data_IF_667484638214
#
_entry.id   IF_667484638214
#
_cell.length_a   1.000
_cell.length_b   1.000
_cell.length_c   1.000
_cell.angle_alpha   90.00
_cell.angle_beta   90.00
_cell.angle_gamma   90.00
#
_symmetry.space_group_name_H-M   'P 1'
#
loop_
_entity.id
_entity.type
_entity.pdbx_description
1 polymer ?
#
# COMPACT_ATOMS: atom_id res chain seq x y z
N UNK A 1 -24.86 10.24 1.99
CA UNK A 1 -24.73 8.65 2.42
C UNK A 1 -23.59 8.31 1.40
N UNK A 2 -22.88 8.65 0.33
CA UNK A 2 -21.46 8.25 -0.18
C UNK A 2 -20.41 8.91 0.87
N UNK A 3 -20.79 10.36 0.73
CA UNK A 3 -19.67 10.88 1.85
C UNK A 3 -19.67 10.50 3.32
N UNK A 4 -20.29 9.33 3.70
CA UNK A 4 -20.27 8.86 5.30
C UNK A 4 -19.72 7.38 5.05
N UNK A 5 -19.16 6.90 3.64
CA UNK A 5 -18.84 5.45 3.84
C UNK A 5 -19.77 4.73 4.22
N UNK A 6 -21.37 5.05 3.94
CA UNK A 6 -22.07 3.48 4.25
C UNK A 6 -22.76 2.95 2.78
N UNK A 7 -22.24 3.67 2.09
CA UNK A 7 -22.80 2.88 0.25
C UNK A 7 -21.66 2.87 -0.66
N UNK A 8 -21.64 2.13 -1.37
CA UNK A 8 -21.00 2.71 -2.82
C UNK A 8 -21.95 2.55 -3.72
N UNK A 9 -21.51 2.87 -5.04
CA UNK A 9 -22.38 3.01 -6.31
C UNK A 9 -22.15 1.97 -6.97
N UNK A 10 -23.00 1.02 -7.69
CA UNK A 10 -22.67 0.17 -8.69
C UNK A 10 -22.12 0.85 -9.89
N UNK A 11 -21.05 -0.04 -11.08
CA UNK A 11 -20.81 0.54 -12.05
C UNK A 11 -21.90 0.61 -13.23
N UNK A 12 -22.13 1.38 -14.17
CA UNK A 12 -23.04 1.03 -15.06
C UNK A 12 -22.40 -0.40 -16.04
N UNK A 13 -23.61 -1.09 -16.14
CA UNK A 13 -23.18 -2.30 -16.83
C UNK A 13 -23.27 -1.96 -18.52
N UNK A 14 -21.67 -2.27 -18.99
CA UNK A 14 -21.10 -2.44 -19.95
C UNK A 14 -22.42 -2.41 -21.28
N UNK A 15 -21.92 -1.47 -22.02
CA UNK A 15 -22.77 -1.71 -23.69
C UNK A 15 -23.17 -3.06 -24.14
N UNK A 16 -22.12 -3.92 -23.63
CA UNK A 16 -22.43 -5.12 -24.26
C UNK A 16 -22.45 -6.23 -23.12
N UNK A 17 -23.01 -6.09 -21.72
CA UNK A 17 -23.16 -6.57 -20.99
C UNK A 17 -24.72 -7.29 -20.69
N UNK A 18 -24.74 -8.52 -20.68
CA UNK A 18 -26.35 -8.82 -20.56
C UNK A 18 -27.14 -7.96 -19.24
N UNK A 19 -26.25 -7.66 -17.90
CA UNK A 19 -26.56 -6.86 -16.93
C UNK A 19 -27.36 -5.56 -17.77
N UNK A 20 -27.22 -4.90 -18.61
CA UNK A 20 -27.90 -4.02 -19.61
C UNK A 20 -29.08 -4.16 -19.63
N UNK A 21 -29.54 -5.33 -19.87
CA UNK A 21 -31.22 -5.35 -20.11
C UNK A 21 -31.87 -5.11 -18.59
N UNK A 22 -31.19 -5.14 -17.54
CA UNK A 22 -31.61 -4.97 -16.12
C UNK A 22 -31.33 -3.52 -16.02
N UNK A 23 -30.61 -2.83 -16.11
CA UNK A 23 -29.79 -1.02 -16.03
C UNK A 23 -31.05 -0.50 -16.12
N UNK A 24 -31.29 0.29 -15.14
CA UNK A 24 -32.34 0.68 -14.60
C UNK A 24 -31.65 2.17 -15.07
N UNK A 25 -32.75 3.54 -15.30
CA UNK A 25 -31.84 4.37 -15.41
C UNK A 25 -31.50 5.67 -14.45
N UNK A 26 -31.40 5.18 -13.11
CA UNK A 26 -31.54 5.67 -12.18
C UNK A 26 -30.07 4.96 -11.39
N UNK A 27 -29.09 5.87 -11.14
CA UNK A 27 -27.71 5.05 -10.17
C UNK A 27 -28.38 4.43 -8.95
N UNK A 28 -27.76 3.35 -9.13
CA UNK A 28 -28.07 1.95 -8.16
C UNK A 28 -26.81 1.88 -6.92
N UNK A 29 -27.31 1.89 -5.82
CA UNK A 29 -26.32 2.04 -4.59
C UNK A 29 -26.43 0.54 -3.82
N UNK A 30 -25.27 0.28 -3.07
CA UNK A 30 -25.14 -1.32 -2.33
C UNK A 30 -24.76 -0.46 -1.20
N UNK A 31 -25.78 -1.16 -0.24
CA UNK A 31 -25.06 -1.02 1.26
C UNK A 31 -25.05 -2.51 1.46
N UNK A 32 -23.45 -3.01 1.49
CA UNK A 32 -22.86 -4.19 1.79
C UNK A 32 -23.64 -4.94 2.94
N UNK A 33 -24.10 -4.73 4.11
CA UNK A 33 -23.53 -4.38 5.40
C UNK A 33 -25.07 -5.47 5.60
N UNK A 34 -26.16 -4.72 5.25
CA UNK A 34 -27.69 -5.02 5.42
C UNK A 34 -28.28 -5.79 4.44
N UNK A 35 -27.70 -6.73 3.93
CA UNK A 35 -27.94 -7.13 2.64
C UNK A 35 -28.25 -8.71 3.32
N UNK A 36 -27.05 -9.06 4.27
CA UNK A 36 -26.48 -10.69 4.64
C UNK A 36 -25.96 -10.39 6.23
N UNK A 37 -26.55 -11.45 6.98
CA UNK A 37 -25.99 -11.62 8.15
C UNK A 37 -25.44 -12.72 8.41
N UNK A 38 -25.67 -14.13 7.58
CA UNK A 38 -24.45 -15.20 7.83
C UNK A 38 -23.52 -15.06 6.72
N UNK A 39 -22.14 -15.43 6.72
CA UNK A 39 -21.36 -16.23 5.91
C UNK A 39 -21.78 -17.52 4.69
N UNK A 40 -21.78 -16.68 3.47
CA UNK A 40 -22.42 -17.78 2.77
C UNK A 40 -21.73 -19.27 2.47
N UNK A 41 -22.64 -20.50 2.98
CA UNK A 41 -22.00 -21.79 3.19
C UNK A 41 -20.91 -22.30 1.65
N UNK A 42 -21.15 -21.50 0.86
CA UNK A 42 -19.96 -21.99 -0.24
C UNK A 42 -19.12 -21.35 -0.75
N UNK A 43 -18.40 -20.15 0.51
CA UNK A 43 -17.55 -19.59 0.51
C UNK A 43 -16.29 -20.15 0.85
N UNK A 44 -15.41 -20.71 0.29
CA UNK A 44 -14.37 -20.88 0.63
C UNK A 44 -12.98 -20.22 1.06
N UNK A 45 -12.75 -20.47 2.38
CA UNK A 45 -11.93 -19.84 2.77
C UNK A 45 -10.96 -20.54 3.47
N UNK A 46 -10.66 -21.90 3.41
CA UNK A 46 -9.50 -22.73 4.05
C UNK A 46 -9.15 -21.89 5.36
N UNK A 47 -9.06 -23.06 6.40
CA UNK A 47 -8.75 -22.26 7.74
C UNK A 47 -7.05 -22.05 7.98
N UNK A 48 -6.23 -22.81 7.08
CA UNK A 48 -4.95 -22.88 6.53
C UNK A 48 -4.83 -22.33 5.18
N UNK A 49 -3.73 -21.87 4.82
CA UNK A 49 -3.44 -21.31 3.34
C UNK A 49 -2.92 -22.90 2.99
N UNK A 50 -3.41 -23.16 0.95
CA UNK A 50 -2.60 -24.26 0.62
C UNK A 50 -1.15 -24.11 0.23
N UNK A 51 -0.41 -25.04 -0.55
CA UNK A 51 0.93 -25.41 -0.18
C UNK A 51 1.50 -23.99 -0.84
N UNK A 52 1.07 -23.90 -2.11
CA UNK A 52 1.43 -23.21 -2.96
C UNK A 52 1.09 -21.95 -2.80
N UNK A 53 0.18 -21.35 -1.75
CA UNK A 53 -0.02 -20.08 -1.45
C UNK A 53 0.60 -19.14 0.03
N UNK A 54 0.75 -18.14 -0.29
CA UNK A 54 1.74 -17.15 0.55
C UNK A 54 0.27 -16.91 1.08
N UNK A 55 0.27 -15.90 2.58
CA UNK A 55 -0.57 -15.47 3.02
C UNK A 55 0.18 -14.40 4.03
N UNK A 56 -0.84 -13.51 4.14
CA UNK A 56 -0.41 -11.92 4.70
C UNK A 56 -1.93 -11.63 5.52
N UNK A 57 -1.81 -11.75 6.87
CA UNK A 57 -2.70 -10.75 7.74
C UNK A 57 -2.41 -9.70 8.55
N UNK A 58 -3.18 -8.75 9.05
CA UNK A 58 -2.92 -7.49 9.94
C UNK A 58 -4.30 -7.91 10.66
N UNK A 59 -3.65 -7.69 11.45
CA UNK A 59 -4.79 -7.31 12.68
C UNK A 59 -4.63 -5.98 13.14
N UNK A 60 -5.78 -5.18 13.68
CA UNK A 60 -6.04 -3.90 13.96
C UNK A 60 -7.08 -4.40 15.80
N UNK A 61 -6.09 -4.27 16.70
CA UNK A 61 -6.87 -4.44 18.36
C UNK A 61 -7.08 -3.31 18.65
N UNK A 62 -8.44 -3.58 19.27
CA UNK A 62 -8.92 -2.83 20.12
C UNK A 62 -8.98 -3.15 21.79
N UNK A 63 -9.10 -2.85 22.60
CA UNK A 63 -9.04 -3.06 24.11
C UNK A 63 -10.77 -2.87 24.55
N UNK A 64 -11.44 -2.23 23.54
CA UNK A 64 -13.04 -1.84 23.78
C UNK A 64 -13.74 -2.53 22.71
N UNK A 65 -15.28 -2.70 22.47
CA UNK A 65 -15.67 -2.65 21.29
C UNK A 65 -15.62 -2.05 20.54
N UNK A 66 -15.55 -2.25 19.23
CA UNK A 66 -15.29 -1.10 17.84
C UNK A 66 -16.61 -0.20 17.78
N UNK A 67 -16.05 1.09 17.40
CA UNK A 67 -16.84 2.07 17.26
C UNK A 67 -18.01 1.71 16.07
N UNK A 68 -19.17 2.00 16.24
CA UNK A 68 -20.40 1.82 15.57
C UNK A 68 -19.83 2.16 13.80
N UNK A 69 -20.50 1.20 13.13
CA UNK A 69 -20.05 1.92 11.86
C UNK A 69 -18.66 2.24 11.37
N UNK A 70 -17.87 1.37 12.09
CA UNK A 70 -16.56 1.38 11.85
C UNK A 70 -16.26 0.36 10.57
N UNK A 71 -16.53 -0.80 10.88
CA UNK A 71 -16.06 -1.46 10.29
C UNK A 71 -17.08 -1.47 8.91
N UNK A 72 -18.25 -1.41 8.92
CA UNK A 72 -18.90 -1.08 7.45
C UNK A 72 -18.44 0.14 6.50
N UNK A 73 -18.19 1.16 7.42
CA UNK A 73 -17.20 2.13 6.32
C UNK A 73 -16.29 1.62 6.01
N UNK A 74 -15.39 1.11 6.85
CA UNK A 74 -13.98 0.63 6.29
C UNK A 74 -14.10 -0.56 4.78
N UNK A 75 -15.01 -1.72 5.23
CA UNK A 75 -15.09 -2.78 4.11
C UNK A 75 -15.95 -1.92 2.83
N UNK A 76 -16.42 -0.74 2.82
CA UNK A 76 -17.05 -0.04 1.59
C UNK A 76 -16.59 1.11 0.83
N UNK A 77 -15.05 1.46 2.23
CA UNK A 77 -13.90 2.52 1.05
C UNK A 77 -12.92 1.21 0.69
N UNK A 78 -12.46 -0.16 1.49
CA UNK A 78 -12.02 -1.01 0.57
C UNK A 78 -12.12 -1.52 -0.43
N UNK A 79 -13.62 -1.33 -0.94
CA UNK A 79 -13.84 -2.10 -2.44
C UNK A 79 -13.03 -1.08 -3.65
N UNK A 80 -12.67 0.43 -2.79
CA UNK A 80 -11.73 0.66 -4.28
C UNK A 80 -10.84 -0.13 -4.35
N UNK A 81 -10.28 -1.26 -3.93
CA UNK A 81 -9.29 -2.12 -3.74
C UNK A 81 -9.66 -3.51 -4.72
N UNK A 82 -10.84 -3.43 -4.33
CA UNK A 82 -11.68 -4.83 -4.63
C UNK A 82 -12.28 -5.30 -5.65
N UNK A 83 -11.50 -6.35 -6.14
CA UNK A 83 -13.13 -6.85 -7.25
C UNK A 83 -13.72 -7.83 -6.85
N UNK A 84 -15.12 -8.13 -7.55
CA UNK A 84 -15.95 -9.39 -7.11
C UNK A 84 -15.85 -9.71 -5.59
N UNK A 85 -16.90 -9.10 -4.65
CA UNK A 85 -17.20 -9.01 -3.47
C UNK A 85 -18.50 -9.21 -2.78
N UNK A 86 -18.13 -9.93 -1.50
CA UNK A 86 -19.06 -10.88 -1.18
C UNK A 86 -19.13 -10.58 0.24
N UNK A 87 -20.08 -9.29 1.08
CA UNK A 87 -20.16 -9.40 2.31
C UNK A 87 -20.96 -9.76 2.98
N UNK A 88 -21.17 -10.00 4.44
CA UNK A 88 -22.35 -10.73 5.36
C UNK A 88 -21.72 -9.59 6.59
N UNK A 89 -22.88 -9.75 7.74
CA UNK A 89 -22.72 -9.08 8.73
C UNK A 89 -21.39 -8.55 9.69
N UNK A 90 -20.41 -9.33 9.29
CA UNK A 90 -18.86 -9.69 10.48
C UNK A 90 -17.88 -9.76 9.63
N UNK A 91 -17.78 -9.79 7.74
CA UNK A 91 -17.06 -10.53 6.72
C UNK A 91 -16.96 -9.62 5.39
N UNK A 92 -16.03 -9.68 4.97
CA UNK A 92 -16.19 -9.15 3.05
C UNK A 92 -15.11 -10.10 2.93
N UNK A 93 -15.37 -11.43 1.69
CA UNK A 93 -14.68 -11.95 1.15
C UNK A 93 -14.38 -11.34 -0.09
N UNK A 94 -13.34 -10.85 -0.91
CA UNK A 94 -12.81 -10.29 -2.36
C UNK A 94 -11.92 -11.02 -2.95
N UNK A 95 -11.63 -10.46 -4.11
CA UNK A 95 -10.29 -10.59 -4.58
C UNK A 95 -9.84 -9.17 -5.32
N UNK A 96 -8.10 -8.45 -5.18
CA UNK A 96 -7.70 -7.60 -5.57
C UNK A 96 -8.28 -7.13 -6.75
N UNK A 97 -8.48 -5.81 -6.79
CA UNK A 97 -8.86 -5.63 -8.11
C UNK A 97 -7.97 -5.11 -9.44
N UNK A 98 -6.32 -5.39 -9.18
CA UNK A 98 -5.38 -5.43 -9.89
C UNK A 98 -4.82 -6.55 -10.40
N UNK A 99 -4.99 -8.11 -9.11
CA UNK A 99 -5.08 -9.02 -10.20
C UNK A 99 -5.89 -9.96 -9.05
N UNK A 100 -7.16 -10.94 -10.00
CA UNK A 100 -8.31 -11.51 -9.15
C UNK A 100 -7.75 -12.61 -8.96
N UNK A 101 -6.16 -13.28 -8.98
CA UNK A 101 -5.70 -14.48 -8.42
C UNK A 101 -5.54 -14.41 -6.81
N UNK A 102 -5.61 -12.98 -6.50
CA UNK A 102 -5.30 -12.51 -5.09
C UNK A 102 -6.77 -12.16 -4.80
N UNK A 103 -6.53 -13.04 -3.81
CA UNK A 103 -7.75 -13.23 -2.65
C UNK A 103 -8.02 -12.99 -1.35
N UNK A 104 -8.60 -11.64 -0.60
CA UNK A 104 -8.73 -11.15 0.20
C UNK A 104 -9.72 -11.37 1.33
N UNK A 105 -9.65 -11.42 2.43
CA UNK A 105 -10.38 -11.88 3.62
C UNK A 105 -10.70 -10.83 4.74
N UNK A 106 -11.78 -10.21 4.82
CA UNK A 106 -12.33 -9.04 5.94
C UNK A 106 -13.18 -9.57 6.95
N UNK A 107 -12.27 -8.98 8.35
CA UNK A 107 -13.20 -9.99 9.23
C UNK A 107 -13.57 -9.20 10.09
N UNK A 108 -14.78 -9.06 11.20
CA UNK A 108 -15.07 -7.84 12.31
C UNK A 108 -15.27 -9.06 13.30
N UNK A 109 -14.11 -9.29 14.43
CA UNK A 109 -14.34 -9.93 15.66
C UNK A 109 -14.41 -9.40 16.89
N UNK A 110 -15.40 -9.74 17.65
CA UNK A 110 -15.73 -9.74 19.27
C UNK A 110 -15.85 -10.40 20.07
N UNK A 111 -14.75 -10.24 20.70
CA UNK A 111 -14.74 -11.39 22.09
C UNK A 111 -14.16 -10.35 23.45
N UNK A 112 -14.94 -10.72 24.27
CA UNK A 112 -14.42 -10.70 25.53
C UNK A 112 -14.43 -9.22 26.07
N UNK A 113 -15.75 -8.85 24.86
CA UNK A 113 -15.64 -7.13 25.30
C UNK A 113 -14.16 -6.23 24.45
N UNK A 114 -13.26 -6.67 23.79
CA UNK A 114 -12.33 -6.65 22.88
C UNK A 114 -13.37 -6.41 21.67
N UNK A 115 -12.04 -6.22 20.75
CA UNK A 115 -12.79 -5.89 19.25
C UNK A 115 -11.46 -5.76 18.26
N UNK A 116 -11.51 -7.00 17.42
CA UNK A 116 -10.54 -6.77 16.15
C UNK A 116 -10.96 -7.29 14.62
N UNK A 117 -10.04 -6.19 14.32
CA UNK A 117 -10.38 -5.82 12.61
C UNK A 117 -9.03 -7.01 11.81
N UNK A 118 -9.29 -7.51 11.01
CA UNK A 118 -8.76 -8.23 10.82
C UNK A 118 -8.72 -8.26 9.09
N UNK A 119 -7.38 -8.17 7.93
CA UNK A 119 -7.45 -7.86 6.82
C UNK A 119 -6.70 -9.15 6.26
N UNK A 120 -7.05 -10.22 5.56
CA UNK A 120 -5.98 -11.44 5.24
C UNK A 120 -5.94 -11.27 3.75
N UNK A 121 -4.69 -11.21 2.71
CA UNK A 121 -4.66 -11.58 1.55
C UNK A 121 -3.90 -12.74 1.37
N UNK A 122 -4.04 -13.54 0.00
CA UNK A 122 -3.47 -15.02 0.08
C UNK A 122 -3.50 -14.74 -1.60
N UNK A 123 -2.67 -15.56 -1.90
CA UNK A 123 -1.80 -15.61 -3.41
C UNK A 123 -0.62 -16.05 -3.50
N UNK A 124 -0.13 -16.75 -4.55
CA UNK A 124 0.90 -17.39 -5.24
C UNK A 124 2.12 -16.20 -4.68
N UNK A 125 3.47 -17.25 -4.38
CA UNK A 125 4.91 -16.63 -4.13
C UNK A 125 4.96 -15.65 -5.08
N UNK A 126 4.33 -15.73 -6.16
CA UNK A 126 4.98 -14.51 -7.72
C UNK A 126 4.23 -13.46 -7.46
N UNK A 127 2.59 -13.53 -6.74
CA UNK A 127 1.83 -12.28 -6.30
C UNK A 127 2.07 -11.77 -4.70
N UNK A 128 3.04 -12.47 -4.54
CA UNK A 128 3.44 -11.93 -2.99
C UNK A 128 3.61 -9.75 -2.98
N UNK A 129 3.89 -9.59 -3.89
CA UNK A 129 3.92 -8.13 -3.82
C UNK A 129 2.27 -7.56 -4.03
N UNK A 130 1.99 -8.37 -5.03
CA UNK A 130 -0.04 -8.23 -5.10
C UNK A 130 -1.02 -7.88 -4.45
N UNK A 131 -0.38 -9.19 -2.97
CA UNK A 131 -0.89 -9.19 -1.83
C UNK A 131 -0.40 -8.49 -1.00
N UNK A 132 0.07 -7.83 -0.67
CA UNK A 132 0.97 -6.82 -0.44
C UNK A 132 0.34 -5.37 -0.14
N UNK A 133 0.21 -5.37 -1.87
CA UNK A 133 0.07 -4.07 -1.90
C UNK A 133 -1.78 -3.68 -2.06
N UNK A 134 -2.30 -4.83 -2.04
CA UNK A 134 -3.86 -5.00 -1.61
C UNK A 134 -3.97 -4.33 -0.43
N UNK A 135 -3.48 -5.70 0.37
CA UNK A 135 -4.00 -5.17 2.15
C UNK A 135 -3.11 -4.15 2.32
N UNK A 136 -2.06 -3.74 2.03
CA UNK A 136 -1.76 -2.35 2.90
C UNK A 136 -2.60 -1.19 2.21
N UNK A 137 -3.04 -1.20 1.32
CA UNK A 137 -4.21 -0.39 0.49
C UNK A 137 -5.63 -0.28 1.12
N UNK A 138 -5.72 -1.58 1.80
CA UNK A 138 -7.27 -2.10 2.43
C UNK A 138 -6.85 -1.04 4.23
N UNK A 139 -5.68 -1.90 4.37
CA UNK A 139 -5.13 -1.14 5.97
C UNK A 139 -4.56 0.56 6.17
N UNK A 140 -4.57 1.25 4.98
CA UNK A 140 -4.00 2.51 4.85
C UNK A 140 -5.82 3.41 4.82
N UNK A 141 -6.91 3.01 4.61
CA UNK A 141 -8.17 3.56 4.56
C UNK A 141 -8.86 3.21 5.94
N UNK A 142 -8.48 1.57 6.67
CA UNK A 142 -8.67 1.69 8.05
C UNK A 142 -7.94 2.79 9.16
N UNK A 143 -6.81 3.25 8.66
CA UNK A 143 -6.39 4.06 9.65
C UNK A 143 -6.19 5.20 9.32
N UNK A 144 -6.87 5.55 8.17
CA UNK A 144 -7.73 6.96 7.52
C UNK A 144 -8.92 7.54 8.53
N UNK A 145 -9.65 5.82 8.81
CA UNK A 145 -10.75 6.54 9.20
C UNK A 145 -10.61 6.38 10.62
N UNK A 146 -9.62 5.33 11.57
CA UNK A 146 -9.61 5.53 13.08
C UNK A 146 -9.25 6.60 13.19
N UNK A 147 -8.93 7.85 12.46
CA UNK A 147 -8.42 9.17 12.74
C UNK A 147 -9.96 9.88 13.40
N UNK A 148 -11.30 9.58 12.80
CA UNK A 148 -12.42 10.11 12.98
C UNK A 148 -12.76 9.78 14.73
N UNK A 149 -11.43 8.97 15.37
CA UNK A 149 -11.81 8.42 16.72
C UNK A 149 -10.52 8.43 17.75
N UNK A 150 -9.96 9.61 17.53
CA UNK A 150 -8.19 9.84 18.29
C UNK A 150 -8.55 9.87 19.77
N UNK A 151 -9.24 9.07 20.58
CA UNK A 151 -9.34 8.60 21.52
C UNK A 151 -9.45 7.17 21.69
N UNK A 152 -9.70 6.36 20.70
CA UNK A 152 -9.61 5.08 20.49
C UNK A 152 -7.90 4.42 20.85
N UNK A 153 -7.64 3.56 21.37
CA UNK A 153 -6.28 3.12 21.33
C UNK A 153 -6.47 1.87 20.09
N UNK A 154 -5.86 1.46 19.41
CA UNK A 154 -5.19 0.66 18.75
C UNK A 154 -4.01 0.39 18.61
N UNK A 155 -3.88 -1.09 18.62
CA UNK A 155 -2.89 -1.47 17.99
C UNK A 155 -2.74 -2.10 16.90
N UNK A 156 -1.39 -2.48 15.94
CA UNK A 156 -1.40 -3.45 14.91
C UNK A 156 -0.36 -4.16 15.20
N UNK A 157 -1.24 -5.70 14.14
CA UNK A 157 0.02 -6.69 14.41
C UNK A 157 -0.31 -7.75 12.74
N UNK A 158 1.22 -8.02 12.29
CA UNK A 158 1.05 -9.14 11.46
C UNK A 158 0.86 -10.55 12.11
N UNK A 159 0.30 -11.02 11.52
CA UNK A 159 0.61 -12.66 12.10
C UNK A 159 1.02 -13.14 11.50
N UNK A 160 1.38 -14.54 11.82
CA UNK A 160 2.81 -14.99 11.62
C UNK A 160 2.71 -15.78 10.41
N UNK A 161 2.74 -15.56 9.29
CA UNK A 161 2.36 -16.59 7.92
C UNK A 161 2.75 -18.22 8.49
N UNK A 162 4.24 -18.06 8.73
CA UNK A 162 4.49 -19.84 9.25
C UNK A 162 3.45 -20.27 10.20
N UNK A 163 2.64 -19.85 10.91
CA UNK A 163 1.85 -20.50 11.93
C UNK A 163 0.24 -20.26 11.16
N UNK A 164 0.38 -19.36 10.60
CA UNK A 164 -1.17 -19.59 10.01
C UNK A 164 -0.97 -21.02 8.84
N UNK A 165 0.35 -20.93 7.92
CA UNK A 165 0.30 -21.88 7.22
C UNK A 165 0.19 -23.80 7.95
N UNK A 166 0.80 -23.23 9.05
CA UNK A 166 1.11 -24.82 10.27
C UNK A 166 -0.32 -25.22 11.03
N UNK A 167 -1.57 -24.04 10.88
CA UNK A 167 -2.43 -23.68 10.99
C UNK A 167 -2.50 -24.00 13.06
N UNK A 168 -1.29 -23.60 13.58
CA UNK A 168 -0.84 -23.15 14.99
C UNK A 168 -2.57 -22.46 15.73
N UNK A 169 -2.85 -23.12 16.64
CA UNK A 169 -4.06 -22.88 17.65
C UNK A 169 -3.45 -21.20 17.97
N UNK A 170 -2.72 -21.22 18.67
CA UNK A 170 -2.36 -19.55 18.87
C UNK A 170 -1.11 -19.11 18.07
N UNK A 171 -0.99 -18.47 16.99
CA UNK A 171 -0.40 -18.02 16.54
C UNK A 171 0.62 -17.08 16.88
N UNK A 172 2.11 -16.76 16.64
CA UNK A 172 2.98 -15.86 16.60
C UNK A 172 2.45 -14.68 15.80
N UNK A 173 3.28 -13.53 16.30
CA UNK A 173 2.84 -12.62 15.45
C UNK A 173 4.21 -11.09 15.67
N UNK A 174 4.17 -10.42 14.40
CA UNK A 174 5.17 -9.78 15.06
C UNK A 174 4.67 -8.00 14.62
N UNK A 175 5.44 -7.06 15.51
CA UNK A 175 4.72 -5.48 15.50
C UNK A 175 4.33 -4.97 14.10
N UNK A 176 3.08 -4.39 14.25
CA UNK A 176 2.51 -3.74 12.92
C UNK A 176 3.31 -2.64 12.43
N UNK A 177 4.40 -2.37 12.89
CA UNK A 177 4.67 -1.07 12.93
C UNK A 177 6.05 -1.50 11.89
N UNK A 178 6.46 -2.53 11.77
CA UNK A 178 6.63 -3.47 10.46
C UNK A 178 5.81 -3.30 8.76
N UNK A 179 5.03 -2.78 8.99
CA UNK A 179 4.66 -2.38 7.56
C UNK A 179 4.80 -1.19 6.53
N UNK A 180 5.89 -0.45 7.42
CA UNK A 180 6.17 0.80 7.01
C UNK A 180 6.81 0.66 7.07
N UNK A 181 8.07 0.05 7.78
CA UNK A 181 9.32 -0.20 7.06
C UNK A 181 9.82 -1.22 6.00
N UNK A 182 10.88 -0.46 5.32
CA UNK A 182 11.90 -1.36 4.33
C UNK A 182 12.37 -2.67 5.37
N UNK A 183 12.72 -3.91 4.58
CA UNK A 183 13.05 -4.89 4.88
C UNK A 183 14.56 -4.78 5.53
N UNK A 184 15.58 -4.81 6.61
CA UNK A 184 16.70 -4.93 6.90
C UNK A 184 17.84 -5.51 5.52
N UNK A 185 18.45 -4.61 5.28
CA UNK A 185 19.49 -5.40 4.28
C UNK A 185 20.42 -6.60 4.57
N UNK A 186 20.25 -7.76 3.94
CA UNK A 186 21.24 -8.71 4.19
C UNK A 186 20.34 -9.29 5.39
N UNK A 187 18.78 -9.64 5.63
CA UNK A 187 18.15 -10.40 5.97
C UNK A 187 17.06 -10.74 5.11
N UNK A 188 17.19 -12.27 5.39
CA UNK A 188 16.46 -13.26 4.09
C UNK A 188 15.06 -13.81 5.21
N UNK A 189 15.46 -13.96 6.67
CA UNK A 189 14.77 -14.72 7.12
C UNK A 189 14.38 -14.24 8.96
N UNK A 190 13.29 -14.20 9.32
CA UNK A 190 12.87 -13.75 10.59
C UNK A 190 12.71 -15.25 11.30
N UNK A 191 12.76 -14.96 12.56
CA UNK A 191 12.78 -16.08 13.76
C UNK A 191 11.15 -16.08 14.47
N UNK A 192 10.29 -17.06 14.27
CA UNK A 192 8.75 -16.95 14.63
C UNK A 192 9.26 -17.23 16.28
N UNK A 193 8.52 -16.18 16.74
CA UNK A 193 8.71 -15.56 18.13
C UNK A 193 7.77 -17.28 19.26
N UNK A 194 6.69 -18.19 18.51
CA UNK A 194 6.13 -18.97 18.80
C UNK A 194 6.96 -20.43 18.34
N UNK A 195 6.92 -20.99 17.34
CA UNK A 195 7.79 -22.02 17.43
C UNK A 195 9.38 -21.58 17.16
N UNK A 196 10.14 -20.83 17.17
CA UNK A 196 11.53 -20.64 16.11
C UNK A 196 11.57 -21.19 15.00
N UNK A 197 10.58 -21.24 14.28
CA UNK A 197 10.72 -21.61 12.96
C UNK A 197 11.42 -20.43 11.71
N UNK A 198 12.04 -20.37 11.30
CA UNK A 198 12.25 -19.42 10.25
C UNK A 198 11.24 -19.11 9.19
N UNK A 199 10.74 -17.55 9.28
CA UNK A 199 9.94 -17.01 8.58
C UNK A 199 10.47 -16.27 6.87
N UNK A 200 10.02 -15.94 5.97
CA UNK A 200 10.70 -15.47 5.09
C UNK A 200 10.27 -13.87 5.60
N UNK A 201 11.31 -12.88 5.61
CA UNK A 201 11.57 -11.13 5.66
C UNK A 201 10.56 -11.29 4.51
N UNK A 202 9.77 -11.92 3.48
CA UNK A 202 8.80 -10.67 2.52
C UNK A 202 7.45 -11.11 2.91
N UNK A 203 7.36 -11.69 3.63
CA UNK A 203 6.08 -12.31 4.39
C UNK A 203 5.80 -11.60 5.73
N UNK A 204 6.67 -10.71 6.17
CA UNK A 204 6.52 -10.09 7.27
C UNK A 204 6.61 -8.42 6.89
N UNK A 205 7.86 -8.04 6.03
CA UNK A 205 8.08 -6.85 5.73
C UNK A 205 7.17 -6.93 4.18
N UNK A 206 6.66 -5.60 3.95
CA UNK A 206 6.09 -5.34 2.48
C UNK A 206 7.35 -5.45 1.76
N UNK A 207 7.41 -5.26 0.14
CA UNK A 207 8.38 -5.38 -0.65
C UNK A 207 8.47 -3.55 -0.76
N UNK A 208 9.66 -3.23 -0.51
CA UNK A 208 9.86 -2.04 -0.59
C UNK A 208 9.81 -1.74 -2.11
N UNK A 209 8.30 -0.56 -2.02
CA UNK A 209 7.41 0.23 -3.22
C UNK A 209 9.16 0.44 -4.27
N UNK A 210 9.30 0.34 -5.38
CA UNK A 210 10.22 0.94 -6.52
C UNK A 210 10.00 2.07 -5.72
N UNK A 211 8.96 2.97 -6.11
CA UNK A 211 8.80 4.60 -5.20
C UNK A 211 9.35 5.03 -4.00
N UNK A 212 9.30 3.80 -3.08
CA UNK A 212 10.38 4.14 -1.81
C UNK A 212 11.87 3.72 -1.61
N UNK A 213 12.22 3.17 -2.86
CA UNK A 213 14.22 3.60 -2.96
C UNK A 213 14.66 4.69 -2.64
N UNK A 214 15.18 5.13 -1.41
CA UNK A 214 16.12 6.00 -1.29
C UNK A 214 16.69 6.32 -2.67
N UNK A 215 16.90 7.45 -3.19
CA UNK A 215 17.77 7.64 -4.05
C UNK A 215 19.06 7.62 -3.89
N UNK A 216 19.74 6.69 -4.46
CA UNK A 216 21.54 6.33 -4.98
C UNK A 216 22.03 7.57 -5.16
N UNK A 217 23.54 7.63 -4.57
CA UNK A 217 24.37 8.70 -4.91
C UNK A 217 24.49 8.39 -6.25
N UNK A 218 24.78 7.28 -7.36
CA UNK A 218 24.37 7.43 -8.43
C UNK A 218 23.61 7.87 -9.31
N UNK A 219 22.34 7.72 -8.87
CA UNK A 219 21.03 8.81 -9.71
C UNK A 219 21.21 9.77 -9.12
N UNK A 220 21.48 10.71 -8.02
CA UNK A 220 21.51 11.76 -8.05
C UNK A 220 22.81 12.32 -8.90
N UNK A 221 23.85 12.08 -9.34
CA UNK A 221 24.89 11.90 -10.31
C UNK A 221 24.37 12.12 -11.94
N UNK A 222 23.67 10.95 -12.07
CA UNK A 222 22.72 10.75 -13.55
C UNK A 222 21.96 12.36 -13.36
N UNK A 223 21.08 12.73 -12.21
CA UNK A 223 20.11 14.06 -12.50
C UNK A 223 21.17 15.04 -12.48
N UNK A 224 21.78 15.28 -11.93
CA UNK A 224 22.65 16.24 -12.15
C UNK A 224 23.03 16.44 -13.09
N UNK A 225 23.94 15.62 -14.23
CA UNK A 225 24.62 15.80 -15.46
C UNK A 225 23.39 15.90 -16.34
N UNK A 226 21.95 15.32 -16.25
CA UNK A 226 21.38 15.61 -17.41
C UNK A 226 20.14 17.22 -17.30
N UNK A 227 20.16 17.24 -16.16
CA UNK A 227 18.85 18.71 -15.12
C UNK A 227 19.18 19.41 -16.44
N UNK A 228 18.66 20.05 -17.04
CA UNK A 228 18.50 21.54 -17.35
C UNK A 228 19.43 22.77 -17.09
N UNK A 229 19.90 23.75 -17.61
CA UNK A 229 20.70 25.16 -16.82
C UNK A 229 19.83 25.96 -16.21
N UNK A 230 18.96 25.63 -16.70
CA UNK A 230 17.92 27.61 -16.13
C UNK A 230 16.59 26.33 -14.73
N UNK A 231 16.79 25.21 -15.00
CA UNK A 231 15.71 24.42 -14.61
C UNK A 231 16.32 23.88 -12.64
N UNK A 232 17.50 24.03 -12.41
CA UNK A 232 17.90 23.39 -10.79
C UNK A 232 16.99 24.05 -9.35
N UNK A 233 17.35 25.84 -9.98
CA UNK A 233 15.99 26.54 -9.34
C UNK A 233 14.97 26.49 -8.66
N UNK A 234 14.00 26.08 -10.10
CA UNK A 234 12.53 25.48 -9.98
C UNK A 234 12.43 24.31 -9.47
N UNK A 235 13.32 23.78 -9.68
CA UNK A 235 13.35 21.90 -9.21
C UNK A 235 13.44 22.15 -7.44
N UNK A 236 14.56 22.74 -6.81
CA UNK A 236 14.95 22.96 -5.55
C UNK A 236 13.70 23.38 -5.03
N UNK A 237 13.47 24.25 -5.22
CA UNK A 237 12.20 24.59 -4.34
C UNK A 237 11.12 23.70 -4.64
N UNK A 238 10.55 23.38 -5.26
CA UNK A 238 9.59 22.25 -5.80
C UNK A 238 10.04 20.95 -4.79
N UNK A 239 11.07 21.04 -4.56
CA UNK A 239 11.80 19.75 -3.20
C UNK A 239 11.66 20.31 -2.44
N UNK A 240 10.80 21.15 -2.28
CA UNK A 240 11.23 21.78 -0.70
C UNK A 240 12.55 22.79 0.43
N UNK A 241 13.64 23.03 -0.87
CA UNK A 241 14.38 23.66 -0.14
C UNK A 241 14.08 25.62 -0.38
N UNK A 242 14.37 26.03 0.74
CA UNK A 242 14.63 27.47 0.97
C UNK A 242 15.04 28.11 -0.07
N UNK A 243 14.72 29.64 -0.30
CA UNK A 243 15.19 30.35 -1.19
C UNK A 243 17.28 30.46 -0.81
N UNK A 244 17.09 30.65 0.64
CA UNK A 244 18.54 30.69 1.27
C UNK A 244 19.12 29.43 1.12
N UNK A 245 18.92 28.59 0.83
CA UNK A 245 19.69 27.28 0.57
C UNK A 245 20.15 27.22 -0.59
N UNK A 246 19.26 27.89 -1.80
CA UNK A 246 19.46 27.70 -3.34
C UNK A 246 20.59 29.05 -3.36
N UNK A 247 20.30 29.93 -2.65
CA UNK A 247 21.81 31.03 -2.62
C UNK A 247 22.94 30.99 -2.17
N UNK A 248 22.73 29.84 -1.10
CA UNK A 248 24.07 29.47 -0.09
C UNK A 248 24.94 28.58 -1.41
N UNK A 249 24.18 28.00 -2.19
CA UNK A 249 24.98 26.69 -2.66
C UNK A 249 25.81 27.69 -4.39
N UNK A 250 24.81 28.52 -4.60
CA UNK A 250 25.16 29.36 -5.69
C UNK A 250 26.41 30.39 -5.49
N UNK A 251 26.64 30.60 -4.18
CA UNK A 251 27.89 31.55 -3.86
C UNK A 251 28.94 30.29 -3.52
N UNK A 252 28.50 29.35 -3.13
CA UNK A 252 29.61 28.30 -2.30
C UNK A 252 30.33 27.77 -4.11
N UNK A 253 29.74 27.45 -4.59
CA UNK A 253 29.60 26.36 -6.12
C UNK A 253 29.92 27.51 -7.33
N UNK A 254 29.75 28.23 -7.14
CA UNK A 254 29.94 29.93 -8.55
C UNK A 254 31.02 28.92 -9.20
N UNK A 255 29.77 29.23 -10.41
CA UNK A 255 31.01 28.90 -11.80
C UNK A 255 31.11 27.40 -12.04
N UNK A 256 30.59 26.33 -11.26
CA UNK A 256 30.36 25.07 -12.04
C UNK A 256 28.75 24.62 -11.48
N UNK A 257 28.03 24.74 -12.94
CA UNK A 257 26.60 24.26 -13.09
C UNK A 257 26.73 22.85 -12.80
N UNK A 258 27.35 22.22 -12.85
CA UNK A 258 27.09 20.53 -12.42
C UNK A 258 27.50 20.72 -10.99
N UNK A 259 28.42 21.26 -10.56
CA UNK A 259 28.30 21.17 -9.00
C UNK A 259 27.07 21.43 -8.27
N UNK A 260 27.05 22.64 -8.47
CA UNK A 260 25.68 23.24 -7.98
C UNK A 260 24.34 22.25 -8.33
N UNK A 261 24.33 22.09 -9.32
CA UNK A 261 22.86 21.15 -9.48
C UNK A 261 23.06 19.56 -8.41
N UNK A 262 24.36 19.04 -8.51
CA UNK A 262 24.59 18.17 -7.62
C UNK A 262 24.48 18.36 -5.81
N UNK A 263 24.93 19.14 -5.84
CA UNK A 263 24.69 20.16 -4.26
C UNK A 263 23.39 20.39 -4.16
N UNK A 264 22.91 21.04 -4.82
CA UNK A 264 21.23 20.93 -4.50
C UNK A 264 20.17 19.80 -4.18
N UNK A 265 20.33 18.67 -5.24
CA UNK A 265 20.02 17.48 -4.72
C UNK A 265 20.61 16.76 -3.34
N UNK A 266 22.00 17.19 -3.04
CA UNK A 266 22.36 16.55 -1.74
C UNK A 266 21.74 17.43 -0.64
N UNK A 267 21.64 18.77 -0.54
CA UNK A 267 21.07 19.42 0.45
C UNK A 267 19.59 18.74 0.53
N UNK A 268 18.71 18.50 -0.72
CA UNK A 268 17.23 17.82 -0.61
C UNK A 268 17.72 16.61 0.03
N UNK A 269 18.37 16.03 -0.84
CA UNK A 269 18.65 14.28 0.57
C UNK A 269 18.43 14.61 1.82
N UNK A 270 19.32 16.04 2.39
CA UNK A 270 20.00 15.36 3.47
C UNK A 270 18.44 16.47 4.54
N UNK A 271 17.90 17.43 4.15
CA UNK A 271 16.59 17.49 4.41
C UNK A 271 15.70 17.12 4.67
N UNK A 272 15.17 16.33 3.26
CA UNK A 272 14.04 15.09 3.23
C UNK A 272 14.56 14.51 3.81
N UNK A 273 15.53 13.71 3.91
CA UNK A 273 15.45 12.22 5.00
C UNK A 273 14.72 10.85 4.48
N UNK A 274 14.49 10.70 5.32
CA UNK A 274 12.99 9.02 5.07
C UNK A 274 11.73 9.71 3.57
N UNK A 275 11.50 10.99 3.31
CA UNK A 275 10.60 11.57 2.16
C UNK A 275 11.99 11.61 1.26
N UNK A 276 13.00 11.16 1.39
CA UNK A 276 13.90 11.29 -0.25
C UNK A 276 13.66 10.68 -1.01
N UNK A 277 12.80 10.33 -1.53
CA UNK A 277 12.30 8.78 -2.13
C UNK A 277 12.25 9.52 -3.73
N UNK A 278 13.15 8.39 -4.43
CA UNK A 278 12.57 8.38 -6.05
C UNK A 278 11.15 8.92 -6.44
N UNK A 279 10.33 8.54 -5.64
CA UNK A 279 9.03 9.42 -6.58
C UNK A 279 8.94 10.52 -6.28
N UNK A 280 9.17 11.31 -4.79
CA UNK A 280 9.14 12.23 -4.85
C UNK A 280 10.08 13.05 -5.99
N UNK A 281 11.28 12.61 -6.48
CA UNK A 281 12.26 13.35 -7.32
C UNK A 281 11.56 13.06 -8.58
N UNK A 282 10.70 11.79 -8.96
CA UNK A 282 10.39 12.17 -10.59
C UNK A 282 8.67 12.89 -10.57
N UNK A 283 8.28 13.04 -9.51
CA UNK A 283 6.82 13.80 -9.35
C UNK A 283 7.94 15.37 -9.20
N UNK A 284 8.37 15.74 -8.79
CA UNK A 284 9.12 17.24 -8.47
C UNK A 284 9.56 17.35 -10.25
N UNK A 285 10.39 16.87 -11.09
CA UNK A 285 10.82 16.58 -12.25
C UNK A 285 9.95 16.47 -13.27
N UNK A 286 8.40 15.67 -13.02
CA UNK A 286 7.29 16.05 -13.76
C UNK A 286 6.70 17.46 -13.38
N UNK A 287 6.95 18.25 -12.71
CA UNK A 287 6.29 19.39 -12.20
C UNK A 287 6.05 20.56 -13.47
N UNK A 288 5.09 21.15 -13.39
CA UNK A 288 4.54 21.84 -14.30
C UNK A 288 5.45 23.26 -14.19
N UNK A 289 6.61 23.56 -13.78
CA UNK A 289 7.30 24.39 -13.34
C UNK A 289 8.90 23.85 -13.77
N UNK A 290 9.15 22.57 -13.22
CA UNK A 290 10.00 22.05 -14.08
C UNK A 290 10.55 21.28 -15.81
N UNK A 291 9.25 20.69 -15.66
CA UNK A 291 9.17 20.25 -17.20
C UNK A 291 10.20 19.01 -17.57
N UNK A 292 10.98 18.50 -16.70
CA UNK A 292 12.06 17.24 -17.31
C UNK A 292 11.11 16.24 -17.10
N UNK A 293 10.87 15.59 -18.59
CA UNK A 293 9.81 14.57 -18.04
C UNK A 293 10.52 14.01 -18.80
N UNK A 294 11.54 13.72 -19.69
CA UNK A 294 12.55 12.54 -20.28
C UNK A 294 13.48 12.57 -19.34
N UNK A 295 13.91 12.82 -18.14
CA UNK A 295 14.45 12.40 -16.78
C UNK A 295 13.61 11.66 -15.94
N UNK A 296 12.49 11.73 -15.62
CA UNK A 296 11.82 11.41 -14.91
C UNK A 296 10.93 10.10 -15.46
N UNK A 297 10.72 9.85 -16.88
CA UNK A 297 10.63 8.94 -17.44
C UNK A 297 12.08 7.94 -17.38
N UNK A 298 13.05 8.43 -17.92
CA UNK A 298 14.60 7.18 -18.04
C UNK A 298 14.56 6.88 -15.93
N UNK A 299 14.14 7.40 -15.12
CA UNK A 299 13.97 6.82 -13.99
C UNK A 299 13.09 5.89 -13.72
N UNK A 300 11.91 6.40 -14.06
CA UNK A 300 10.49 5.08 -14.35
C UNK A 300 11.14 3.98 -14.86
N UNK A 301 11.81 3.89 -15.60
CA UNK A 301 12.43 2.62 -16.71
C UNK A 301 12.86 1.57 -15.76
N UNK A 302 14.06 2.86 -15.03
CA UNK A 302 15.13 1.55 -14.15
C UNK A 302 14.18 1.35 -13.07
N UNK A 303 13.44 2.02 -12.56
CA UNK A 303 12.88 1.53 -11.28
C UNK A 303 11.59 0.61 -11.54
N UNK A 304 11.02 0.64 -12.54
CA UNK A 304 10.18 -0.55 -13.53
C UNK A 304 11.03 -1.08 -14.65
N UNK A 305 11.71 -2.12 -14.07
CA UNK A 305 12.36 -2.71 -15.92
C UNK A 305 11.06 -4.13 -16.03
N UNK A 306 10.69 -2.73 -17.25
CA UNK A 306 9.69 -3.62 -18.32
C UNK A 306 10.00 -4.59 -18.62
N UNK A 307 10.05 -5.96 -18.25
CA UNK A 307 10.30 -7.39 -19.13
C UNK A 307 9.71 -6.94 -19.98
N UNK A 308 10.89 -6.99 -21.14
CA UNK A 308 10.59 -7.66 -22.91
C UNK A 308 9.52 -8.91 -22.55
N UNK A 309 8.54 -9.06 -23.33
CA UNK A 309 7.58 -10.32 -23.74
C UNK A 309 8.74 -11.12 -24.38
N UNK A 310 9.31 -12.47 -23.72
CA UNK A 310 10.23 -13.11 -23.96
C UNK A 310 9.20 -13.84 -25.24
N UNK A 311 8.95 -13.54 -26.85
CA UNK A 311 8.35 -14.22 -27.52
C UNK A 311 8.84 -15.63 -27.98
N UNK A 312 8.27 -16.98 -28.18
CA UNK A 312 8.27 -18.40 -27.94
C UNK A 312 9.61 -18.60 -28.92
#
# INVERSE_FOLDING_TARGET
MLNFGICHMLPEADKNSLARAYSMPYRTYHFPWYLRRLKPANLQWPRCPQEDEEHIEIVCEMATPSPWGLFERWCVLSTRHLSYRQAWENGMYAFSETDMSVAVMMQHVQEGGASSLHVAGRGTRERLTTVWTTVKSIVSELNTLLKEWPGLYTDSIIRCAHCMKTCTDNPGYFNGELLYCTAPGGIQSLRCRRTSALVDVNLVYPPSNPTDQHISNECVQLVSKKLSRTNWRPLGHVLGLEEGDIEAIEVRHSGDLNEMKYQMLQCWQRKAGQSATMAALISALRNTTVQENGIADELDKNVCPVKKPVVP
#
